data_IF_810140267210
#
_entry.id   IF_810140267210
#
_cell.length_a   1.000
_cell.length_b   1.000
_cell.length_c   1.000
_cell.angle_alpha   90.00
_cell.angle_beta   90.00
_cell.angle_gamma   90.00
#
_symmetry.space_group_name_H-M   'P 1'
#
loop_
_entity.id
_entity.type
_entity.pdbx_description
1 polymer ?
#
# COMPACT_ATOMS: atom_id res chain seq x y z
N UNK A 1 -14.62 17.59 4.12
CA UNK A 1 -14.12 16.47 3.48
C UNK A 1 -12.76 16.57 2.97
N UNK A 2 -12.09 15.56 3.45
CA UNK A 2 -10.62 15.36 3.01
C UNK A 2 -10.51 14.60 2.14
N UNK A 3 -10.29 15.09 0.34
CA UNK A 3 -10.43 14.16 -0.44
C UNK A 3 -8.94 13.12 -0.46
N UNK A 4 -8.38 13.19 0.56
CA UNK A 4 -7.27 12.21 0.35
C UNK A 4 -7.05 11.66 0.44
N UNK A 5 -6.70 9.92 0.01
CA UNK A 5 -6.61 8.65 0.99
C UNK A 5 -5.60 8.99 1.81
N UNK A 6 -6.03 8.36 3.01
CA UNK A 6 -4.80 8.00 4.42
C UNK A 6 -4.30 6.25 3.89
N UNK A 7 -3.19 6.05 4.30
CA UNK A 7 -2.02 5.21 4.33
C UNK A 7 -2.99 4.31 5.32
N UNK A 8 -2.73 3.01 5.75
CA UNK A 8 -3.55 2.47 6.75
C UNK A 8 -2.60 1.72 7.35
N UNK A 9 -1.62 1.07 6.46
CA UNK A 9 -0.50 0.65 7.07
C UNK A 9 0.75 0.12 5.87
N UNK A 10 1.73 -0.16 6.21
CA UNK A 10 2.92 0.21 5.91
C UNK A 10 3.71 -1.03 6.13
N UNK A 11 4.24 -2.29 5.59
CA UNK A 11 4.82 -3.34 6.10
C UNK A 11 5.92 -3.69 5.51
N UNK A 12 7.29 -3.98 5.65
CA UNK A 12 7.85 -4.51 5.21
C UNK A 12 8.32 -5.82 5.05
N UNK A 13 8.57 -6.44 3.79
CA UNK A 13 8.70 -7.75 3.09
C UNK A 13 10.38 -8.21 3.98
N UNK A 14 10.04 -9.34 4.68
CA UNK A 14 11.94 -9.53 4.78
C UNK A 14 12.94 -9.60 4.23
N UNK A 15 12.39 -10.23 3.51
CA UNK A 15 13.74 -11.16 2.44
C UNK A 15 13.91 -10.39 1.19
N UNK A 16 12.88 -9.13 0.82
CA UNK A 16 13.10 -8.61 -0.39
C UNK A 16 12.86 -7.18 -0.02
N UNK A 17 13.67 -5.82 -1.05
CA UNK A 17 13.61 -4.46 -0.88
C UNK A 17 11.84 -4.46 -1.08
N UNK A 18 11.03 -4.50 -0.50
CA UNK A 18 9.57 -4.40 -0.86
C UNK A 18 8.68 -3.89 0.19
N UNK A 19 8.04 -2.71 -0.13
CA UNK A 19 6.40 -2.80 1.36
C UNK A 19 5.42 -3.12 0.60
N UNK A 20 4.40 -3.63 1.29
CA UNK A 20 3.13 -3.41 1.12
C UNK A 20 2.42 -2.58 1.94
N UNK A 21 1.96 -1.19 1.16
CA UNK A 21 0.98 -0.30 1.34
C UNK A 21 -0.54 -0.44 1.10
N UNK A 22 -0.78 0.05 2.28
CA UNK A 22 -2.53 -0.87 2.44
C UNK A 22 -3.01 0.67 2.36
N UNK A 23 -4.00 1.18 1.41
CA UNK A 23 -4.52 2.44 1.33
C UNK A 23 -6.16 2.56 1.65
N UNK A 24 -6.50 3.36 2.68
CA UNK A 24 -8.13 2.91 3.44
C UNK A 24 -8.86 3.16 2.32
N UNK A 25 -9.35 4.45 1.88
CA UNK A 25 -10.62 4.96 1.31
C UNK A 25 -10.62 4.40 0.09
N UNK A 26 -9.37 3.98 -0.54
CA UNK A 26 -9.64 3.83 -2.40
C UNK A 26 -9.62 1.82 -2.12
N UNK A 27 -9.58 1.29 -0.88
CA UNK A 27 -9.34 -0.24 -1.37
C UNK A 27 -8.35 -0.56 -2.53
N UNK A 28 -7.12 -0.07 -2.27
CA UNK A 28 -6.34 -0.57 -3.01
C UNK A 28 -4.63 -1.40 -1.63
N UNK A 29 -4.62 -1.98 -2.18
CA UNK A 29 -3.22 -2.46 -1.92
C UNK A 29 -2.04 -2.29 -3.16
N UNK A 30 -1.21 -1.62 -2.70
CA UNK A 30 0.00 -1.54 -3.61
C UNK A 30 1.29 -2.14 -2.61
N UNK A 31 1.91 -2.95 -3.68
CA UNK A 31 3.30 -3.54 -3.54
C UNK A 31 4.57 -2.58 -4.22
N UNK A 32 5.33 -1.90 -3.22
CA UNK A 32 6.53 -1.27 -3.84
C UNK A 32 7.53 -1.92 -3.47
N UNK A 33 8.43 -2.57 -4.77
CA UNK A 33 9.38 -2.76 -4.63
C UNK A 33 10.86 -1.18 -5.00
N UNK A 34 11.48 -1.23 -3.87
CA UNK A 34 12.57 -0.46 -3.74
C UNK A 34 14.02 -0.68 -4.00
N UNK A 35 14.07 -2.10 -4.48
CA UNK A 35 15.24 -2.29 -5.18
C UNK A 35 16.03 -1.28 -6.00
N UNK A 36 15.70 -0.49 -6.91
CA UNK A 36 16.12 0.29 -7.38
C UNK A 36 15.31 1.79 -6.58
N UNK A 37 16.11 2.86 -6.06
CA UNK A 37 15.87 4.21 -5.11
C UNK A 37 15.33 5.07 -6.68
N UNK A 38 15.85 5.05 -7.59
CA UNK A 38 16.07 5.73 -9.10
C UNK A 38 14.51 5.48 -9.50
N UNK A 39 15.00 3.60 -9.88
CA UNK A 39 13.36 3.43 -10.46
C UNK A 39 12.37 2.82 -9.82
N UNK A 40 11.34 3.24 -8.78
CA UNK A 40 10.76 2.36 -7.88
C UNK A 40 9.34 1.61 -8.55
N UNK A 41 9.18 0.12 -8.54
CA UNK A 41 8.63 -0.18 -9.34
C UNK A 41 7.04 -0.21 -8.45
N UNK A 42 6.06 -0.22 -8.82
CA UNK A 42 4.45 -0.57 -8.08
C UNK A 42 3.67 -1.19 -8.63
N UNK A 43 3.05 -2.30 -8.48
CA UNK A 43 2.05 -2.79 -8.30
C UNK A 43 0.84 -2.67 -7.55
N UNK A 44 -0.70 -2.38 -8.51
CA UNK A 44 -1.45 -2.26 -7.87
C UNK A 44 -2.39 -3.24 -7.74
N UNK A 45 -3.04 -4.08 -6.25
CA UNK A 45 -4.31 -5.30 -6.20
C UNK A 45 -5.23 -4.38 -5.74
N UNK A 46 -6.40 -4.67 -6.46
CA UNK A 46 -7.73 -4.04 -5.92
C UNK A 46 -8.24 -5.15 -4.70
N UNK A 47 -8.38 -4.24 -3.34
CA UNK A 47 -8.65 -4.90 -1.89
C UNK A 47 -10.48 -4.61 -1.98
N UNK A 48 -10.85 -5.43 -1.64
CA UNK A 48 -12.42 -4.96 -1.11
C UNK A 48 -12.44 -3.90 -0.10
N UNK A 49 -12.83 -3.02 -0.45
CA UNK A 49 -13.31 -1.26 0.61
C UNK A 49 -13.94 -1.70 1.80
N UNK A 50 -13.66 -2.98 2.41
CA UNK A 50 -14.15 -3.37 3.51
C UNK A 50 -12.93 -3.57 4.78
N UNK A 51 -11.75 -2.83 4.63
CA UNK A 51 -10.76 -2.39 5.51
C UNK A 51 -11.07 -1.19 6.26
N UNK A 52 -12.66 -1.10 6.91
CA UNK A 52 -13.64 0.32 7.20
C UNK A 52 -13.08 0.36 8.59
N UNK A 53 -11.48 0.43 9.51
CA UNK A 53 -11.00 1.15 10.92
C UNK A 53 -11.50 -0.17 11.79
N UNK A 54 -10.12 -1.01 11.61
CA UNK A 54 -9.81 -1.74 12.91
C UNK A 54 -10.84 -2.62 13.76
N UNK A 55 -10.43 -4.12 13.56
CA UNK A 55 -11.06 -4.92 14.51
C UNK A 55 -10.02 -4.51 15.92
#
# INVERSE_FOLDING_TARGET
>A
YHPEPRVASIVAVHDKPQFIVNVKETGKIMLVDYTDLENLRTIEIGASRFLHDGG
#
